data_IF_744520210682
#
_entry.id   IF_744520210682
#
_cell.length_a   1.000
_cell.length_b   1.000
_cell.length_c   1.000
_cell.angle_alpha   90.00
_cell.angle_beta   90.00
_cell.angle_gamma   90.00
#
_symmetry.space_group_name_H-M   'P 1'
#
loop_
_entity.id
_entity.type
_entity.pdbx_description
1 polymer ?
#
# COMPACT_ATOMS: atom_id res chain seq x y z
N UNK A 1 2.77 4.87 -15.54
CA UNK A 1 2.90 6.12 -15.37
C UNK A 1 4.03 6.09 -14.05
N UNK A 2 3.91 7.43 -13.04
CA UNK A 2 5.56 6.91 -12.28
C UNK A 2 4.73 7.43 -11.01
N UNK A 3 4.99 6.57 -9.87
CA UNK A 3 4.31 7.01 -8.73
C UNK A 3 5.48 7.37 -7.97
N UNK A 4 5.09 9.13 -7.74
CA UNK A 4 6.06 9.94 -7.23
C UNK A 4 6.35 9.68 -5.52
N UNK A 5 5.75 9.02 -4.72
CA UNK A 5 5.87 8.36 -3.61
C UNK A 5 4.99 7.37 -3.18
N UNK A 6 5.64 6.22 -2.59
CA UNK A 6 5.31 5.24 -1.57
C UNK A 6 5.86 5.02 -0.36
N UNK A 7 4.90 5.18 1.06
CA UNK A 7 5.29 4.99 1.95
C UNK A 7 5.95 3.48 2.17
N UNK A 8 7.24 3.42 3.04
CA UNK A 8 7.80 2.58 3.26
C UNK A 8 7.06 1.78 4.76
N UNK A 9 6.28 2.43 5.44
CA UNK A 9 5.81 2.08 6.38
C UNK A 9 4.24 1.33 5.73
N UNK A 10 4.46 -0.38 6.36
CA UNK A 10 3.61 -1.30 6.00
C UNK A 10 3.68 -2.46 7.06
N UNK A 11 2.23 -3.23 6.94
CA UNK A 11 1.83 -3.94 7.92
C UNK A 11 1.83 -5.33 6.91
N UNK A 12 2.34 -6.74 7.75
CA UNK A 12 2.21 -7.80 7.10
C UNK A 12 0.48 -8.29 8.40
N UNK A 13 -0.29 -8.32 7.41
CA UNK A 13 -1.50 -9.12 7.68
C UNK A 13 -1.63 -10.25 8.23
N UNK A 14 -0.62 -11.23 7.33
CA UNK A 14 -0.64 -12.69 7.27
C UNK A 14 -1.40 -13.18 6.07
N UNK A 15 -0.90 -14.44 5.49
CA UNK A 15 -1.66 -14.87 4.47
C UNK A 15 -0.89 -14.37 3.42
N UNK A 16 0.31 -13.59 3.14
CA UNK A 16 0.48 -13.14 1.89
C UNK A 16 -0.11 -11.62 2.00
N UNK A 17 -0.90 -11.21 2.49
CA UNK A 17 -1.84 -9.64 2.58
C UNK A 17 -0.75 -9.15 3.32
N UNK A 18 -0.22 -7.61 2.41
CA UNK A 18 0.39 -6.74 2.63
C UNK A 18 -0.58 -5.21 3.14
N UNK A 19 -0.46 -4.22 4.06
CA UNK A 19 -1.25 -3.20 3.90
C UNK A 19 0.03 -2.19 3.96
N UNK A 20 0.10 -1.31 2.94
CA UNK A 20 0.71 -0.07 3.18
C UNK A 20 0.17 0.90 4.29
N UNK A 21 0.57 1.71 5.05
CA UNK A 21 0.27 2.27 6.03
C UNK A 21 0.30 3.95 5.28
N UNK A 22 -0.31 4.79 5.85
CA UNK A 22 -0.31 6.06 5.11
C UNK A 22 -0.30 7.20 6.44
N UNK A 23 0.45 7.77 7.07
CA UNK A 23 -0.26 8.74 8.31
C UNK A 23 -0.82 9.94 7.86
N UNK A 24 -1.34 10.37 8.59
CA UNK A 24 -2.58 11.70 8.33
C UNK A 24 -1.83 12.57 7.61
N UNK A 25 -2.36 13.04 6.35
CA UNK A 25 -1.70 14.49 5.58
C UNK A 25 -0.73 13.71 4.70
N UNK A 26 -0.23 12.63 4.33
CA UNK A 26 -0.30 11.85 3.49
C UNK A 26 -0.91 11.60 2.20
N UNK A 27 -2.09 11.48 2.09
CA UNK A 27 -2.80 10.84 1.54
C UNK A 27 -3.67 11.63 1.48
N UNK A 28 -4.81 11.99 2.48
CA UNK A 28 -5.75 12.85 3.00
C UNK A 28 -5.58 13.47 4.61
N UNK A 29 -6.88 14.10 4.45
CA UNK A 29 -6.72 15.50 5.89
C UNK A 29 -6.92 14.38 6.89
N UNK A 30 -6.70 15.07 7.91
CA UNK A 30 -6.05 14.23 9.44
C UNK A 30 -7.96 13.75 9.62
N UNK A 31 -8.85 14.38 9.37
CA UNK A 31 -9.94 14.25 10.29
C UNK A 31 -9.77 12.22 9.21
N UNK A 32 -9.46 11.76 8.26
CA UNK A 32 -9.70 10.05 7.30
C UNK A 32 -8.87 9.63 8.60
N UNK A 33 -7.77 10.10 9.31
CA UNK A 33 -6.81 9.27 10.21
C UNK A 33 -6.11 8.67 9.47
N UNK A 34 -5.37 7.74 9.65
CA UNK A 34 -4.44 7.16 8.73
C UNK A 34 -5.06 6.57 7.73
N UNK A 35 -4.36 5.95 6.95
CA UNK A 35 -5.04 4.89 5.27
C UNK A 35 -4.41 4.16 5.58
N UNK A 36 -5.51 2.98 4.86
CA UNK A 36 -4.13 1.45 4.95
C UNK A 36 -4.78 1.29 3.02
N UNK A 37 -3.71 0.98 2.62
CA UNK A 37 -3.90 0.28 1.21
C UNK A 37 -3.29 -1.16 1.26
N UNK A 38 -4.71 -1.80 0.88
CA UNK A 38 -4.00 -3.08 1.49
C UNK A 38 -4.08 -4.02 -0.09
N UNK A 39 -2.89 -4.95 -0.27
CA UNK A 39 -2.26 -5.37 -1.49
C UNK A 39 -2.57 -7.26 -0.86
N UNK A 40 -3.67 -7.75 -2.07
CA UNK A 40 -3.88 -9.52 -1.75
C UNK A 40 -2.48 -9.86 -2.31
N UNK A 41 -2.03 -11.50 -2.31
CA UNK A 41 -0.99 -12.17 -2.71
C UNK A 41 -1.08 -12.02 -4.14
N UNK A 42 -2.44 -11.77 -4.96
CA UNK A 42 -3.24 -12.09 -6.48
C UNK A 42 -2.57 -10.69 -6.77
N UNK A 43 -2.70 -9.74 -6.09
CA UNK A 43 -1.98 -8.33 -6.23
C UNK A 43 -0.80 -8.05 -6.75
N UNK A 44 -0.14 -8.67 -5.72
CA UNK A 44 1.03 -8.44 -5.89
C UNK A 44 1.61 -9.48 -6.95
N UNK A 45 0.91 -10.67 -7.15
CA UNK A 45 1.37 -11.61 -8.00
C UNK A 45 1.20 -10.70 -9.51
N UNK A 46 0.46 -10.06 -9.61
CA UNK A 46 -0.11 -9.56 -11.14
C UNK A 46 1.15 -8.41 -11.27
N UNK A 47 1.25 -7.79 -10.21
CA UNK A 47 2.08 -6.23 -10.12
C UNK A 47 3.48 -6.76 -10.62
N UNK A 48 4.03 -7.93 -10.04
CA UNK A 48 5.13 -8.85 -10.49
C UNK A 48 5.26 -9.74 -11.58
N UNK A 49 4.02 -9.93 -12.12
CA UNK A 49 4.68 -10.37 -13.54
C UNK A 49 4.72 -9.08 -15.07
N UNK A 50 4.30 -7.81 -14.45
CA UNK A 50 4.25 -6.51 -15.05
C UNK A 50 5.55 -5.86 -14.94
N UNK A 51 6.31 -6.54 -13.77
CA UNK A 51 7.47 -5.90 -13.88
C UNK A 51 8.59 -6.68 -14.80
N UNK A 52 8.15 -8.07 -15.42
CA UNK A 52 9.17 -8.86 -15.91
C UNK A 52 9.08 -8.70 -18.01
#
# INVERSE_FOLDING_TARGET
WSVKYVTDNYCLRGKGNIDLVYQPYELGPYAAGNIYIGFTPKAIEYFNRMNS
#
